data_IF_305835971065
#
_entry.id   IF_305835971065
#
_cell.length_a   1.000
_cell.length_b   1.000
_cell.length_c   1.000
_cell.angle_alpha   90.00
_cell.angle_beta   90.00
_cell.angle_gamma   90.00
#
_symmetry.space_group_name_H-M   'P 1'
#
loop_
_entity.id
_entity.type
_entity.pdbx_description
1 polymer ?
#
# COMPACT_ATOMS: atom_id res chain seq x y z
N UNK A 1 -23.49 4.50 -11.75
CA UNK A 1 -23.55 4.01 -10.00
C UNK A 1 -22.31 3.81 -9.46
N UNK A 2 -22.25 4.76 -7.53
CA UNK A 2 -21.26 4.79 -7.33
C UNK A 2 -20.78 3.19 -6.52
N UNK A 3 -19.77 2.65 -7.07
CA UNK A 3 -19.48 1.18 -6.62
C UNK A 3 -19.15 1.19 -5.04
N UNK A 4 -20.29 0.07 -4.63
CA UNK A 4 -20.38 0.18 -3.08
C UNK A 4 -18.55 -0.35 -2.86
N UNK A 5 -18.34 0.25 -2.09
CA UNK A 5 -16.98 -0.24 -1.51
C UNK A 5 -17.29 -1.45 -1.10
N UNK A 6 -17.27 -2.85 -1.83
CA UNK A 6 -16.78 -4.05 -1.08
C UNK A 6 -16.20 -3.85 0.36
N UNK A 7 -16.74 -4.09 1.32
CA UNK A 7 -15.83 -4.75 2.81
C UNK A 7 -15.29 -5.85 2.26
N UNK A 8 -14.23 -5.90 2.55
CA UNK A 8 -13.33 -6.69 2.57
C UNK A 8 -13.26 -7.77 3.73
N UNK A 9 -13.20 -9.33 3.68
CA UNK A 9 -13.80 -9.94 5.22
C UNK A 9 -12.58 -10.80 5.38
N UNK A 10 -11.65 -11.21 4.43
CA UNK A 10 -10.99 -12.62 4.36
C UNK A 10 -9.93 -11.56 3.61
N UNK A 11 -8.33 -12.54 3.85
CA UNK A 11 -7.05 -12.36 3.12
C UNK A 11 -7.61 -12.65 1.78
N UNK A 12 -8.03 -13.71 1.41
CA UNK A 12 -8.32 -13.86 -0.20
C UNK A 12 -9.26 -13.31 -0.92
N UNK A 13 -10.20 -12.42 -0.18
CA UNK A 13 -10.87 -11.06 -0.70
C UNK A 13 -10.38 -9.91 -0.86
N UNK A 14 -9.13 -10.11 0.01
CA UNK A 14 -8.25 -8.90 0.05
C UNK A 14 -6.93 -8.82 -1.27
N UNK A 15 -6.66 -9.93 -1.51
CA UNK A 15 -6.16 -10.54 -2.71
C UNK A 15 -7.03 -9.90 -4.13
N UNK A 16 -8.28 -10.34 -4.27
CA UNK A 16 -8.68 -9.94 -5.32
C UNK A 16 -9.52 -8.43 -5.50
N UNK A 17 -9.41 -8.19 -4.15
CA UNK A 17 -9.69 -6.38 -4.28
C UNK A 17 -8.49 -5.58 -4.82
N UNK A 18 -7.63 -5.92 -4.81
CA UNK A 18 -6.17 -5.56 -4.75
C UNK A 18 -5.73 -6.10 -6.52
N UNK A 19 -6.11 -7.51 -7.15
CA UNK A 19 -6.13 -7.44 -8.48
C UNK A 19 -7.15 -6.66 -9.08
N UNK A 20 -8.18 -6.79 -8.89
CA UNK A 20 -9.49 -5.44 -9.30
C UNK A 20 -8.81 -3.98 -9.26
N UNK A 21 -8.24 -3.62 -8.25
CA UNK A 21 -7.52 -2.28 -8.31
C UNK A 21 -6.34 -2.33 -9.44
N UNK A 22 -6.04 -3.34 -9.82
CA UNK A 22 -4.60 -3.36 -10.94
C UNK A 22 -5.12 -3.60 -12.22
N UNK A 23 -6.42 -4.35 -12.35
CA UNK A 23 -6.78 -4.12 -14.18
C UNK A 23 -7.57 -2.44 -14.13
N UNK A 24 -8.35 -2.26 -13.11
CA UNK A 24 -8.67 -0.76 -13.12
C UNK A 24 -7.83 0.20 -13.77
N UNK A 25 -6.55 0.00 -13.27
CA UNK A 25 -5.37 1.07 -13.43
C UNK A 25 -4.78 0.47 -14.69
N UNK A 26 -5.03 -0.49 -15.26
CA UNK A 26 -4.60 -1.05 -16.66
C UNK A 26 -3.36 -1.93 -16.48
N UNK A 27 -2.77 -2.18 -15.30
CA UNK A 27 -1.94 -3.67 -14.92
C UNK A 27 -2.23 -4.94 -14.84
N UNK A 28 -1.64 -5.62 -15.21
CA UNK A 28 -1.63 -7.20 -14.89
C UNK A 28 -1.69 -7.68 -14.35
N UNK A 29 -2.62 -8.54 -13.53
CA UNK A 29 -2.53 -9.40 -12.30
C UNK A 29 -2.46 -10.62 -12.60
N UNK A 30 -1.41 -11.51 -11.35
CA UNK A 30 -1.22 -12.86 -11.62
C UNK A 30 -1.49 -12.83 -10.30
N UNK A 31 -2.44 -14.17 -9.51
CA UNK A 31 -2.50 -14.42 -8.28
C UNK A 31 -1.71 -16.00 -7.84
N UNK A 32 -1.31 -15.72 -6.52
CA UNK A 32 -0.73 -17.14 -5.93
C UNK A 32 0.32 -17.80 -7.45
N UNK A 33 1.55 -16.44 -7.13
CA UNK A 33 2.32 -16.78 -7.76
C UNK A 33 3.59 -17.48 -7.41
N UNK A 34 4.03 -18.55 -7.71
CA UNK A 34 5.12 -19.48 -7.01
C UNK A 34 6.21 -18.65 -6.97
N UNK A 35 7.52 -18.29 -6.46
CA UNK A 35 8.51 -17.74 -6.70
C UNK A 35 9.94 -18.63 -5.82
N UNK A 36 9.83 -19.44 -4.75
CA UNK A 36 10.62 -20.49 -4.72
C UNK A 36 10.13 -21.49 -3.40
N UNK A 37 11.20 -22.45 -3.19
CA UNK A 37 11.03 -22.78 -1.91
C UNK A 37 11.45 -22.98 -0.67
N UNK A 38 11.16 -22.60 0.22
CA UNK A 38 11.39 -22.67 1.23
C UNK A 38 12.46 -23.68 1.91
N UNK A 39 13.49 -23.37 2.93
CA UNK A 39 14.55 -24.79 3.19
C UNK A 39 14.46 -26.12 3.45
N UNK A 40 12.97 -25.98 3.93
CA UNK A 40 11.97 -27.25 4.17
C UNK A 40 11.21 -27.64 3.42
N UNK A 41 11.28 -27.34 2.10
CA UNK A 41 10.38 -27.89 0.90
C UNK A 41 9.00 -27.50 0.43
N UNK A 42 9.03 -26.21 1.50
CA UNK A 42 7.61 -25.79 1.45
C UNK A 42 8.08 -24.66 0.61
N UNK A 43 6.44 -24.52 -0.22
CA UNK A 43 6.33 -23.34 -1.48
C UNK A 43 5.97 -22.45 -1.35
N UNK A 44 6.78 -21.35 -1.67
CA UNK A 44 6.31 -20.03 -1.36
C UNK A 44 5.92 -19.20 -2.37
N UNK A 45 4.83 -18.25 -1.98
CA UNK A 45 3.63 -17.87 -3.38
C UNK A 45 3.51 -16.69 -3.11
N UNK A 46 3.34 -15.51 -3.63
CA UNK A 46 3.53 -13.96 -3.76
C UNK A 46 1.55 -14.27 -3.84
N UNK A 47 0.80 -13.19 -2.71
CA UNK A 47 -0.27 -13.12 -3.40
C UNK A 47 -0.94 -12.51 -4.57
N UNK A 48 -0.39 -11.54 -4.74
CA UNK A 48 -0.47 -10.70 -6.12
C UNK A 48 0.96 -10.41 -7.00
N UNK A 49 1.08 -10.41 -8.01
CA UNK A 49 1.69 -9.90 -9.05
C UNK A 49 1.39 -9.21 -9.90
N UNK A 50 1.58 -7.55 -9.83
CA UNK A 50 0.88 -6.56 -10.90
C UNK A 50 2.25 -6.34 -11.85
N UNK A 51 1.97 -6.48 -13.22
CA UNK A 51 2.86 -6.35 -14.30
C UNK A 51 2.24 -4.90 -15.06
N UNK A 52 2.96 -3.94 -15.31
CA UNK A 52 2.75 -2.96 -16.29
C UNK A 52 2.95 -3.11 -17.59
N UNK A 53 2.10 -3.52 -18.52
CA UNK A 53 2.03 -4.27 -19.76
C UNK A 53 3.34 -3.82 -21.02
N UNK A 54 3.12 -2.23 -20.73
CA UNK A 54 4.67 -1.48 -21.34
C UNK A 54 5.77 -1.65 -20.91
N UNK A 55 6.00 -1.36 -19.83
CA UNK A 55 7.43 -0.94 -18.94
C UNK A 55 8.06 -2.42 -18.67
N UNK A 56 6.74 -3.25 -18.72
CA UNK A 56 7.34 -4.57 -17.79
C UNK A 56 8.03 -4.95 -16.03
N UNK A 57 7.47 -3.78 -15.48
CA UNK A 57 7.74 -3.58 -14.43
C UNK A 57 6.87 -4.26 -13.45
N UNK A 58 7.42 -4.55 -12.67
CA UNK A 58 7.04 -5.87 -11.72
C UNK A 58 6.53 -5.64 -10.45
N UNK A 59 5.31 -6.00 -9.38
CA UNK A 59 5.68 -5.66 -7.81
C UNK A 59 4.80 -6.72 -7.24
N UNK A 60 5.06 -7.35 -6.61
CA UNK A 60 4.87 -8.42 -5.58
C UNK A 60 3.88 -7.75 -4.12
N UNK A 61 2.56 -8.18 -4.16
CA UNK A 61 2.14 -7.61 -3.11
C UNK A 61 1.54 -9.36 -2.02
N UNK A 62 1.91 -8.72 -1.02
CA UNK A 62 1.43 -9.95 0.11
C UNK A 62 0.26 -9.47 0.83
N UNK A 63 -0.74 -10.09 0.97
CA UNK A 63 -2.40 -9.62 1.43
C UNK A 63 -2.48 -9.77 2.55
N UNK A 64 -2.37 -9.02 3.98
CA UNK A 64 -3.00 -9.11 4.95
C UNK A 64 -3.83 -8.62 5.68
N UNK A 65 -4.92 -9.60 5.88
CA UNK A 65 -6.02 -9.08 6.76
C UNK A 65 -6.75 -9.65 7.82
N UNK A 66 -6.81 -8.54 9.33
CA UNK A 66 -7.58 -8.48 10.23
C UNK A 66 -8.41 -7.95 10.08
N UNK A 67 -9.46 -8.78 10.59
CA UNK A 67 -11.15 -7.81 10.97
C UNK A 67 -10.63 -7.47 12.27
N UNK A 68 -10.62 -8.64 13.64
CA UNK A 68 -10.53 -8.17 15.14
C UNK A 68 -9.38 -8.11 15.52
N UNK A 69 -8.78 -7.61 16.50
CA UNK A 69 -7.75 -7.94 17.69
C UNK A 69 -7.18 -9.34 17.75
N UNK A 70 -5.80 -9.67 16.82
CA UNK A 70 -5.70 -11.41 17.18
C UNK A 70 -3.98 -11.12 16.85
N UNK A 71 -3.61 -12.21 16.49
CA UNK A 71 -2.04 -12.71 16.58
C UNK A 71 -1.29 -12.39 15.19
N UNK A 72 -1.81 -12.15 14.04
CA UNK A 72 -1.71 -11.52 12.72
C UNK A 72 -1.01 -10.86 12.82
N UNK A 73 -0.68 -9.75 13.69
CA UNK A 73 0.15 -8.58 13.62
C UNK A 73 1.95 -9.23 14.11
N UNK A 74 1.95 -10.84 14.61
CA UNK A 74 2.84 -10.93 14.92
C UNK A 74 3.74 -11.65 14.06
N UNK A 75 2.52 -11.73 12.67
CA UNK A 75 3.77 -12.27 11.69
C UNK A 75 3.99 -11.41 10.61
N UNK A 76 3.88 -10.58 10.61
CA UNK A 76 3.91 -9.21 10.17
C UNK A 76 5.17 -8.69 9.81
N UNK A 77 6.30 -8.71 10.58
CA UNK A 77 7.52 -8.90 10.72
C UNK A 77 8.39 -9.54 10.00
N UNK A 78 8.11 -11.14 10.13
CA UNK A 78 8.62 -12.01 9.21
C UNK A 78 8.63 -12.39 8.00
N UNK A 79 6.87 -11.30 7.61
CA UNK A 79 6.29 -10.86 6.09
C UNK A 79 6.89 -9.90 5.58
N UNK A 80 7.77 -8.99 6.45
CA UNK A 80 8.69 -7.77 5.51
C UNK A 80 10.05 -8.08 5.10
N UNK A 81 10.81 -9.38 6.33
CA UNK A 81 11.65 -9.63 5.60
C UNK A 81 11.39 -10.71 4.55
N UNK A 82 10.39 -11.27 4.77
CA UNK A 82 10.12 -12.33 3.76
C UNK A 82 10.06 -11.73 2.24
N UNK A 83 9.55 -10.81 1.98
CA UNK A 83 9.00 -9.65 1.00
C UNK A 83 10.96 -9.24 0.49
N UNK A 84 11.59 -9.01 1.23
CA UNK A 84 12.93 -8.39 1.11
C UNK A 84 13.64 -9.57 0.27
N UNK A 85 13.45 -10.31 0.57
CA UNK A 85 13.87 -11.95 -0.25
C UNK A 85 13.47 -12.32 -1.70
N UNK A 86 12.31 -11.45 -1.97
CA UNK A 86 12.31 -11.71 -3.35
C UNK A 86 12.79 -11.03 -4.33
N UNK A 87 12.81 -12.01 -5.80
CA UNK A 87 13.23 -10.82 -6.93
C UNK A 87 12.73 -10.10 -7.54
N UNK A 88 11.98 -9.39 -7.22
CA UNK A 88 11.18 -8.30 -7.20
C UNK A 88 10.72 -7.45 -5.72
N UNK A 89 10.34 -6.27 -6.27
CA UNK A 89 9.99 -5.18 -5.37
C UNK A 89 8.91 -5.99 -4.86
N UNK A 90 8.87 -5.74 -3.26
CA UNK A 90 7.02 -6.46 -2.63
C UNK A 90 6.92 -4.91 -1.84
N UNK A 91 5.61 -5.45 -1.63
CA UNK A 91 4.51 -4.51 -0.83
C UNK A 91 3.64 -5.56 0.39
N UNK A 92 3.50 -5.15 1.35
CA UNK A 92 2.72 -5.57 2.14
C UNK A 92 1.58 -4.44 1.81
N UNK A 93 -0.04 -5.49 1.41
CA UNK A 93 -1.56 -4.35 2.14
C UNK A 93 -1.65 -4.91 2.88
N UNK A 94 -2.08 -3.94 3.84
CA UNK A 94 -3.13 -4.62 5.26
C UNK A 94 -4.52 -4.28 5.01
N UNK A 95 -5.10 -4.43 5.16
CA UNK A 95 -7.07 -4.06 5.75
C UNK A 95 -7.59 -4.75 6.97
N UNK A 96 -8.43 -4.24 7.42
CA UNK A 96 -9.29 -4.35 8.63
C UNK A 96 -8.97 -3.72 9.72
N UNK A 97 -9.93 -3.40 10.60
CA UNK A 97 -10.01 -2.50 11.87
C UNK A 97 -9.19 -3.67 12.81
N UNK A 98 -8.78 -4.94 12.93
CA UNK A 98 -8.36 -5.52 13.90
C UNK A 98 -6.79 -5.02 13.89
N UNK A 99 -6.23 -4.34 13.34
CA UNK A 99 -4.73 -3.65 13.48
C UNK A 99 -4.41 -2.73 14.63
N UNK A 100 -3.53 -2.68 15.54
CA UNK A 100 -3.32 -1.49 16.64
C UNK A 100 -2.87 -0.34 15.73
N UNK A 101 -2.77 0.48 16.42
CA UNK A 101 -2.24 1.83 15.97
C UNK A 101 -0.90 1.56 15.48
N UNK A 102 -0.17 1.17 16.66
CA UNK A 102 1.17 1.04 16.82
C UNK A 102 1.76 0.20 16.01
N UNK A 103 1.10 -0.73 15.51
CA UNK A 103 1.15 -1.38 14.47
C UNK A 103 1.12 -1.03 12.82
N UNK A 104 0.47 -0.01 12.52
CA UNK A 104 0.01 0.63 11.27
C UNK A 104 0.85 1.38 11.33
N UNK A 105 1.46 2.05 12.56
CA UNK A 105 2.73 3.13 12.13
C UNK A 105 3.70 2.32 12.09
N UNK A 106 4.40 1.11 12.83
CA UNK A 106 5.12 0.42 12.30
C UNK A 106 5.33 0.05 11.12
N UNK A 107 4.14 -0.55 10.30
CA UNK A 107 4.32 -1.13 9.42
C UNK A 107 4.41 0.41 7.96
N UNK A 108 3.67 1.42 8.01
CA UNK A 108 4.15 2.48 7.20
C UNK A 108 5.82 3.07 7.63
N UNK A 109 5.93 2.97 8.61
CA UNK A 109 7.34 3.56 8.85
C UNK A 109 8.47 2.30 8.20
N UNK A 110 8.27 0.95 7.50
CA UNK A 110 8.79 0.50 6.93
C UNK A 110 9.03 0.94 5.71
N UNK A 111 7.96 1.56 5.43
CA UNK A 111 8.22 1.79 3.48
C UNK A 111 7.83 0.75 2.73
N UNK A 112 7.60 -0.21 3.45
CA UNK A 112 7.08 -1.67 2.40
C UNK A 112 5.54 -2.13 2.97
N UNK A 113 5.02 -1.10 3.37
CA UNK A 113 3.29 -1.85 3.61
C UNK A 113 2.90 -0.62 3.18
N UNK A 114 1.77 -0.62 2.91
CA UNK A 114 0.69 0.56 2.53
C UNK A 114 -0.86 -0.43 2.91
N UNK A 115 -1.78 0.90 3.93
CA UNK A 115 -3.21 0.20 3.82
C UNK A 115 -3.96 0.33 2.50
N UNK A 116 -4.94 -0.35 2.32
CA UNK A 116 -5.72 -1.35 1.16
C UNK A 116 -6.45 0.62 0.60
N UNK A 117 -6.51 1.09 1.80
CA UNK A 117 -7.30 2.27 1.18
C UNK A 117 -6.29 3.29 0.25
N UNK A 118 -5.25 3.16 0.57
CA UNK A 118 -4.05 3.65 -0.09
C UNK A 118 -3.52 3.19 -1.39
N UNK A 119 -3.91 2.28 -1.53
CA UNK A 119 -3.06 1.45 -2.48
C UNK A 119 -3.35 2.10 -4.30
N UNK A 120 -4.19 2.31 -4.49
CA UNK A 120 -4.06 2.71 -5.76
C UNK A 120 -3.34 4.08 -6.32
N UNK A 121 -3.69 5.11 -5.15
CA UNK A 121 -2.63 6.20 -5.48
C UNK A 121 -1.12 5.46 -5.19
N UNK A 122 -0.47 5.26 -4.26
CA UNK A 122 1.05 4.62 -4.32
C UNK A 122 1.10 3.70 -5.12
N UNK A 123 0.10 2.75 -5.82
CA UNK A 123 0.39 2.25 -7.35
C UNK A 123 0.81 3.09 -8.72
N UNK A 124 -0.12 4.39 -8.46
CA UNK A 124 0.19 5.22 -9.18
C UNK A 124 1.39 5.75 -9.60
N UNK A 125 1.85 5.98 -8.09
CA UNK A 125 3.33 5.95 -8.14
C UNK A 125 4.22 5.57 -8.64
N UNK A 126 4.10 4.62 -7.87
CA UNK A 126 5.24 3.00 -8.22
C UNK A 126 5.12 2.58 -9.60
N UNK A 127 4.52 3.29 -10.51
CA UNK A 127 4.11 2.32 -11.75
C UNK A 127 4.33 3.59 -12.82
N UNK A 128 4.08 5.06 -11.97
CA UNK A 128 4.44 6.09 -12.60
C UNK A 128 3.41 6.45 -13.73
N UNK A 129 2.09 5.90 -13.32
CA UNK A 129 0.72 6.30 -13.77
C UNK A 129 -0.03 7.63 -13.70
N UNK A 130 -0.70 8.16 -14.37
CA UNK A 130 -1.48 9.41 -13.75
C UNK A 130 -1.99 9.00 -12.43
N UNK A 131 -1.89 10.37 -11.34
CA UNK A 131 -2.49 10.11 -10.36
C UNK A 131 -3.86 10.95 -10.84
N UNK A 132 -5.01 10.49 -10.14
CA UNK A 132 -6.57 11.12 -10.30
C UNK A 132 -6.07 12.59 -9.54
N UNK A 133 -6.75 13.47 -10.22
CA UNK A 133 -6.66 15.02 -9.28
C UNK A 133 -7.38 15.22 -7.70
N UNK A 134 -8.02 14.18 -7.50
CA UNK A 134 -8.29 14.42 -6.17
C UNK A 134 -7.70 13.67 -5.24
N UNK A 135 -6.53 13.24 -5.43
CA UNK A 135 -5.42 12.05 -4.95
C UNK A 135 -4.73 13.45 -4.93
N UNK A 136 -4.42 14.54 -5.25
CA UNK A 136 -3.81 15.29 -4.99
C UNK A 136 -3.67 16.42 -4.19
N UNK A 137 -2.91 16.60 -2.97
CA UNK A 137 -3.34 17.34 -1.88
C UNK A 137 -3.31 18.72 -2.59
N UNK A 138 -4.41 19.56 -2.15
CA UNK A 138 -4.85 21.02 -2.29
C UNK A 138 -4.26 21.54 -0.66
N UNK A 139 -3.50 22.28 -1.47
CA UNK A 139 -2.56 23.03 -0.07
C UNK A 139 -4.24 23.69 0.51
N UNK A 140 -4.48 23.75 1.39
CA UNK A 140 -5.20 24.39 2.37
C UNK A 140 -5.18 25.65 1.95
N UNK A 141 -6.28 26.58 1.61
CA UNK A 141 -6.53 28.02 1.54
C UNK A 141 -6.80 28.77 2.11
N UNK A 142 -6.20 28.29 3.93
CA UNK A 142 -6.31 28.95 4.87
C UNK A 142 -4.87 29.67 4.89
N UNK A 143 -4.63 30.34 4.31
CA UNK A 143 -3.50 31.41 4.57
C UNK A 143 -3.80 32.13 6.12
N UNK A 144 -3.23 31.66 6.94
CA UNK A 144 -2.70 32.04 8.15
C UNK A 144 -2.00 33.92 6.80
N UNK A 145 -2.31 35.02 6.51
CA UNK A 145 -2.51 36.00 6.86
C UNK A 145 -1.25 35.95 7.91
N UNK A 146 0.02 35.81 7.58
CA UNK A 146 0.60 36.66 8.59
C UNK A 146 0.75 37.95 8.78
N UNK A 147 -0.08 38.78 9.63
CA UNK A 147 0.37 40.31 9.86
C UNK A 147 1.91 40.86 9.57
N UNK A 148 2.14 41.32 8.90
CA UNK A 148 3.79 42.17 8.37
C UNK A 148 4.07 43.07 9.85
N UNK A 149 3.62 43.22 10.70
CA UNK A 149 4.07 44.44 11.48
C UNK A 149 5.34 44.46 11.01
N UNK A 150 5.68 45.64 10.32
CA UNK A 150 6.61 46.12 9.98
C UNK A 150 7.65 46.57 11.35
N UNK A 151 8.13 45.79 11.87
CA UNK A 151 9.44 46.29 12.71
C UNK A 151 10.73 47.70 12.42
N UNK A 152 10.03 48.64 12.84
CA UNK A 152 10.99 49.54 12.61
C UNK A 152 11.74 49.51 13.53
N UNK A 153 12.78 49.13 12.86
CA UNK A 153 14.77 49.78 13.42
C UNK A 153 14.71 50.84 13.51
N UNK A 154 15.32 51.38 14.91
CA UNK A 154 15.82 52.72 15.27
C UNK A 154 16.89 52.89 14.48
N UNK A 155 17.19 53.86 13.92
CA UNK A 155 18.25 54.57 13.42
C UNK A 155 19.19 54.57 14.43
N UNK A 156 20.51 54.24 14.31
CA UNK A 156 22.13 55.03 15.16
C UNK A 156 22.47 55.63 14.34
#
# INVERSE_FOLDING_TARGET
MPGRAIAVTKGDELAKAVSAIGRELGLEPMEQVRVARRIWGAERFIDVVLTHPQTRKTLGLECKFQGVRGTAEEKIPATIKDIEAWPIPGLVVFGGDGFTENMRSFLISTGKAVEFEELKPWLCLFFGLPLDPLTRHRPSADGHEQDETEGRFPNF
#
